data_IF_213075003778
#
_entry.id   IF_213075003778
#
_cell.length_a   1.000
_cell.length_b   1.000
_cell.length_c   1.000
_cell.angle_alpha   90.00
_cell.angle_beta   90.00
_cell.angle_gamma   90.00
#
_symmetry.space_group_name_H-M   'P 1'
#
loop_
_entity.id
_entity.type
_entity.pdbx_description
1 polymer ?
#
# COMPACT_ATOMS: atom_id res chain seq x y z
N UNK A 1 -28.20 -44.91 -20.86
CA UNK A 1 -27.50 -43.95 -21.23
C UNK A 1 -27.55 -42.70 -20.33
N UNK A 2 -26.73 -42.28 -19.83
CA UNK A 2 -26.21 -40.94 -19.46
C UNK A 2 -27.45 -40.01 -18.58
N UNK A 3 -26.96 -40.46 -16.84
CA UNK A 3 -26.77 -39.62 -16.42
C UNK A 3 -25.90 -38.83 -16.46
N UNK A 4 -25.58 -37.74 -17.26
CA UNK A 4 -24.80 -36.82 -17.49
C UNK A 4 -25.42 -35.37 -18.35
N UNK A 5 -26.55 -34.70 -18.01
CA UNK A 5 -27.17 -33.78 -18.15
C UNK A 5 -27.76 -32.87 -16.66
N UNK A 6 -27.19 -32.96 -15.40
CA UNK A 6 -27.21 -32.57 -14.14
C UNK A 6 -26.01 -31.84 -14.12
N UNK A 7 -25.24 -31.66 -14.28
CA UNK A 7 -24.01 -30.88 -13.90
C UNK A 7 -23.48 -30.25 -14.30
N UNK A 8 -24.27 -29.10 -15.31
CA UNK A 8 -24.23 -27.89 -16.28
C UNK A 8 -25.00 -26.40 -16.23
N UNK A 9 -25.63 -26.70 -15.02
CA UNK A 9 -26.80 -25.60 -14.57
C UNK A 9 -26.10 -24.49 -13.21
N UNK A 10 -25.15 -24.36 -13.15
CA UNK A 10 -25.05 -23.48 -11.95
C UNK A 10 -23.74 -22.91 -12.47
N UNK A 11 -23.76 -22.05 -13.23
CA UNK A 11 -22.19 -20.85 -14.09
C UNK A 11 -22.60 -20.03 -15.08
N UNK A 12 -22.90 -18.91 -14.67
CA UNK A 12 -23.87 -17.45 -14.94
C UNK A 12 -24.40 -16.95 -14.71
N UNK A 13 -24.49 -16.52 -13.12
CA UNK A 13 -25.10 -15.49 -12.68
C UNK A 13 -24.21 -13.75 -12.92
N UNK A 14 -25.32 -13.21 -13.84
CA UNK A 14 -24.92 -11.65 -13.71
C UNK A 14 -23.98 -10.97 -14.33
N UNK A 15 -23.80 -11.08 -15.70
CA UNK A 15 -23.55 -9.68 -16.63
C UNK A 15 -24.50 -8.78 -16.60
N UNK A 16 -24.32 -7.37 -15.52
CA UNK A 16 -24.58 -6.30 -15.51
C UNK A 16 -23.44 -5.56 -15.07
N UNK A 17 -22.58 -5.42 -16.64
CA UNK A 17 -21.57 -4.34 -16.82
C UNK A 17 -22.09 -2.94 -16.62
N UNK A 18 -22.26 -2.19 -15.48
CA UNK A 18 -22.74 -0.85 -15.24
C UNK A 18 -21.67 -0.36 -14.94
N UNK A 19 -20.69 0.46 -16.18
CA UNK A 19 -19.71 1.52 -15.89
C UNK A 19 -20.02 2.73 -15.85
N UNK A 20 -19.87 3.44 -15.34
CA UNK A 20 -19.89 5.34 -14.93
C UNK A 20 -19.43 5.70 -13.74
N UNK A 21 -18.74 6.69 -13.67
CA UNK A 21 -17.00 7.11 -14.51
C UNK A 21 -16.40 8.44 -13.72
N UNK A 22 -15.47 8.11 -13.86
CA UNK A 22 -14.48 10.05 -13.93
C UNK A 22 -14.13 9.97 -12.29
N UNK A 23 -13.17 10.23 -11.68
CA UNK A 23 -12.58 10.99 -10.59
C UNK A 23 -10.98 10.32 -10.00
N UNK A 24 -10.25 11.52 -10.22
CA UNK A 24 -9.16 11.73 -9.54
C UNK A 24 -7.90 10.71 -10.24
N UNK A 25 -6.87 12.15 -10.49
CA UNK A 25 -5.55 11.99 -10.87
C UNK A 25 -4.69 10.94 -10.69
N UNK A 26 -4.48 9.87 -9.58
CA UNK A 26 -2.97 9.15 -9.48
C UNK A 26 -3.55 8.05 -9.20
N UNK A 27 -3.89 7.34 -10.33
CA UNK A 27 -4.39 5.69 -9.99
C UNK A 27 -3.21 5.06 -9.30
N UNK A 28 -3.36 4.53 -7.82
CA UNK A 28 -2.60 3.33 -7.20
C UNK A 28 -3.16 2.45 -8.10
N UNK A 29 -1.73 1.45 -8.26
CA UNK A 29 -1.42 0.51 -9.47
C UNK A 29 -2.23 -0.98 -9.06
N UNK A 30 -3.24 -0.88 -9.28
CA UNK A 30 -4.29 -2.15 -9.35
C UNK A 30 -5.01 -2.69 -10.61
N UNK A 31 -4.30 -3.26 -11.04
CA UNK A 31 -4.55 -3.41 -12.93
C UNK A 31 -4.71 -5.07 -12.81
N UNK A 32 -5.97 -5.39 -13.25
CA UNK A 32 -6.52 -6.60 -13.61
C UNK A 32 -5.51 -7.59 -15.10
N UNK A 33 -5.18 -9.00 -14.78
CA UNK A 33 -4.48 -9.58 -15.08
C UNK A 33 -5.29 -10.33 -16.75
N UNK A 34 -4.84 -9.02 -17.47
CA UNK A 34 -5.78 -9.80 -19.24
C UNK A 34 -4.71 -9.68 -20.24
N UNK A 35 -3.51 -10.15 -20.21
CA UNK A 35 -2.38 -9.89 -21.11
C UNK A 35 -1.35 -10.00 -20.86
N UNK A 36 -0.06 -11.00 -21.46
CA UNK A 36 0.79 -11.47 -21.33
C UNK A 36 1.74 -10.69 -21.17
N UNK A 37 2.80 -11.28 -20.32
CA UNK A 37 4.46 -10.33 -19.83
C UNK A 37 4.50 -9.72 -18.34
N UNK A 38 5.66 -10.28 -17.82
CA UNK A 38 6.48 -10.17 -17.06
C UNK A 38 7.09 -8.40 -16.72
N UNK A 39 6.01 -7.63 -17.06
CA UNK A 39 6.48 -6.48 -16.93
C UNK A 39 7.00 -5.54 -15.45
N UNK A 40 8.02 -5.56 -15.30
CA UNK A 40 9.34 -5.01 -14.02
C UNK A 40 8.66 -3.70 -14.12
N UNK A 41 7.54 -3.13 -12.82
CA UNK A 41 7.29 -2.14 -12.13
C UNK A 41 8.76 -1.65 -11.42
N UNK A 42 9.49 -0.85 -11.42
CA UNK A 42 10.17 -0.36 -10.57
C UNK A 42 9.79 -0.58 -9.10
N UNK A 43 10.18 -1.29 -8.33
CA UNK A 43 9.63 -0.44 -7.11
C UNK A 43 10.46 0.67 -6.44
N UNK A 44 9.25 1.97 -5.51
CA UNK A 44 10.41 3.27 -5.37
C UNK A 44 11.25 3.50 -4.42
N UNK A 45 11.84 2.24 -4.40
CA UNK A 45 12.65 1.60 -3.28
C UNK A 45 13.81 0.71 -3.77
N UNK A 46 15.00 1.24 -3.32
CA UNK A 46 16.26 0.40 -4.12
C UNK A 46 16.72 -0.71 -2.85
N UNK A 47 15.76 -1.35 -1.64
CA UNK A 47 15.95 -1.89 -0.76
C UNK A 47 15.00 -2.23 0.20
N UNK A 48 15.57 -3.52 1.81
CA UNK A 48 14.94 -3.45 2.37
C UNK A 48 14.35 -2.25 2.65
N UNK A 49 13.09 -2.38 3.31
CA UNK A 49 11.71 -1.49 4.13
C UNK A 49 11.89 -1.88 5.74
N UNK A 50 12.45 -1.06 6.71
CA UNK A 50 12.07 -1.46 8.13
C UNK A 50 11.32 -0.67 8.57
N UNK A 51 10.17 -0.88 9.63
CA UNK A 51 9.62 -0.27 10.37
C UNK A 51 9.79 -0.52 11.83
N UNK A 52 9.58 0.91 12.63
CA UNK A 52 9.74 1.00 14.18
C UNK A 52 8.58 1.89 14.79
N UNK A 53 8.67 1.67 15.86
CA UNK A 53 7.58 2.70 16.94
C UNK A 53 8.13 3.40 17.34
N UNK A 54 7.70 5.08 16.83
CA UNK A 54 8.02 6.19 17.72
C UNK A 54 6.77 6.60 18.69
N UNK A 55 7.42 6.65 20.15
CA UNK A 55 6.30 6.63 21.46
C UNK A 55 6.43 8.26 22.13
N UNK A 56 5.24 8.61 22.28
CA UNK A 56 5.45 9.32 23.56
C UNK A 56 4.90 8.39 24.83
N UNK A 57 5.21 8.69 26.13
CA UNK A 57 5.28 7.60 27.04
C UNK A 57 4.93 6.41 26.70
N UNK A 58 3.43 6.03 26.79
CA UNK A 58 3.01 4.60 26.82
C UNK A 58 2.44 4.49 25.30
N UNK A 59 1.97 6.02 24.71
CA UNK A 59 1.52 5.44 23.42
C UNK A 59 2.74 5.76 22.59
N UNK A 60 2.26 5.17 21.34
CA UNK A 60 2.51 4.89 19.96
C UNK A 60 2.04 6.53 19.43
N UNK A 61 3.02 7.45 18.83
CA UNK A 61 2.62 8.55 18.58
C UNK A 61 2.98 8.91 17.04
N UNK A 62 3.96 7.61 16.53
CA UNK A 62 4.33 7.78 14.74
C UNK A 62 4.84 6.05 14.71
N UNK A 63 5.33 6.39 12.87
CA UNK A 63 5.93 4.85 13.21
C UNK A 63 7.17 5.48 12.46
N UNK A 64 8.41 4.82 12.71
CA UNK A 64 9.62 5.14 12.06
C UNK A 64 9.76 3.99 10.67
N UNK A 65 10.17 4.44 9.48
CA UNK A 65 9.83 3.98 8.43
C UNK A 65 12.07 4.92 8.08
N UNK A 66 12.46 3.30 7.90
CA UNK A 66 14.08 3.33 6.99
C UNK A 66 14.18 2.68 5.88
N UNK A 67 14.44 3.61 4.73
CA UNK A 67 14.23 3.26 3.47
C UNK A 67 15.19 3.54 2.37
N UNK A 68 15.02 3.37 1.17
CA UNK A 68 16.45 3.76 0.38
C UNK A 68 15.32 4.53 -0.86
N UNK A 69 15.39 5.50 -1.34
CA UNK A 69 14.49 5.80 -2.64
C UNK A 69 15.13 5.48 -3.31
N UNK A 70 14.30 4.98 -4.23
CA UNK A 70 15.12 4.96 -5.96
C UNK A 70 15.85 5.85 -7.02
N UNK A 71 15.60 6.87 -6.68
CA UNK A 71 15.62 8.05 -7.33
C UNK A 71 15.34 9.53 -6.37
N UNK A 72 16.34 10.61 -6.49
CA UNK A 72 16.08 11.70 -6.15
C UNK A 72 15.02 12.32 -6.16
N UNK A 73 13.49 12.82 -5.26
CA UNK A 73 12.15 12.82 -6.02
C UNK A 73 11.34 13.07 -4.75
N UNK A 74 10.56 13.43 -4.99
CA UNK A 74 9.47 13.52 -3.84
C UNK A 74 8.60 12.38 -3.33
N UNK A 75 8.11 11.87 -2.62
CA UNK A 75 7.96 10.49 -2.35
C UNK A 75 6.35 10.96 -1.08
N UNK A 76 4.96 9.94 -0.83
CA UNK A 76 4.27 9.94 0.19
C UNK A 76 4.85 8.86 0.86
N UNK A 77 4.85 8.88 1.60
CA UNK A 77 4.75 7.58 3.05
C UNK A 77 3.41 7.80 3.53
N UNK A 78 2.84 6.13 3.63
CA UNK A 78 1.46 6.31 4.17
C UNK A 78 1.69 5.12 4.97
N UNK A 79 0.94 5.36 6.32
CA UNK A 79 1.61 4.20 7.23
C UNK A 79 0.31 4.11 7.83
N UNK A 80 -0.21 2.59 8.27
CA UNK A 80 -1.25 1.68 8.98
C UNK A 80 -0.86 1.47 10.29
N UNK A 81 -0.93 1.44 11.12
CA UNK A 81 -0.86 1.05 12.66
C UNK A 81 -1.87 0.55 13.84
N UNK A 82 -1.86 -0.41 13.84
CA UNK A 82 -3.55 -0.56 14.78
C UNK A 82 -4.69 -0.06 14.80
N UNK A 83 -4.53 0.24 13.08
CA UNK A 83 -6.21 0.95 12.18
C UNK A 83 -6.02 2.11 12.38
N UNK A 84 -4.85 2.91 12.77
CA UNK A 84 -4.70 4.37 12.44
C UNK A 84 -3.85 4.66 11.31
N UNK A 85 -4.13 5.63 10.56
CA UNK A 85 -3.18 5.80 9.37
C UNK A 85 -2.48 7.00 9.45
N UNK A 86 -1.00 7.15 9.02
CA UNK A 86 -0.08 8.44 9.13
C UNK A 86 0.27 8.52 7.54
N UNK A 87 0.47 10.05 7.48
CA UNK A 87 1.06 10.35 6.08
C UNK A 87 1.98 11.24 6.72
N UNK A 88 3.31 10.87 5.74
CA UNK A 88 4.32 12.17 5.17
C UNK A 88 4.83 12.35 4.18
N UNK A 89 4.88 13.34 3.58
CA UNK A 89 5.39 13.86 2.28
C UNK A 89 7.16 14.34 2.73
N UNK A 90 7.60 13.37 1.89
CA UNK A 90 9.55 13.53 1.69
C UNK A 90 9.35 14.06 0.42
N UNK A 91 10.13 15.63 0.38
CA UNK A 91 11.02 16.31 -0.65
C UNK A 91 12.27 16.27 -0.90
N UNK A 92 12.50 15.90 -1.37
CA UNK A 92 14.31 15.62 -2.24
C UNK A 92 14.68 14.79 -1.66
N UNK A 93 14.07 13.31 -1.75
CA UNK A 93 14.64 12.48 -0.91
C UNK A 93 16.25 12.08 -0.85
N UNK A 94 16.73 12.21 -2.11
CA UNK A 94 18.23 11.70 -2.05
C UNK A 94 17.65 10.52 -2.68
N UNK A 95 19.30 9.58 -2.51
CA UNK A 95 19.14 8.55 -2.91
C UNK A 95 19.80 7.10 -2.00
N UNK A 96 20.54 7.93 -0.80
CA UNK A 96 20.95 7.40 0.01
C UNK A 96 19.75 6.68 0.86
N UNK A 97 20.05 5.93 2.36
CA UNK A 97 19.49 5.33 3.23
C UNK A 97 18.65 6.60 3.89
N UNK A 98 17.76 6.64 4.40
CA UNK A 98 17.16 7.45 5.09
C UNK A 98 15.69 7.02 6.44
N UNK A 99 16.17 7.13 7.22
CA UNK A 99 14.76 7.38 8.22
C UNK A 99 13.89 8.32 8.62
N UNK A 100 12.43 8.08 8.02
CA UNK A 100 11.45 9.20 8.53
C UNK A 100 10.34 9.08 8.92
N UNK A 101 9.67 9.61 10.40
CA UNK A 101 8.93 9.51 10.94
C UNK A 101 7.25 9.93 10.71
N UNK A 102 6.48 8.73 10.40
CA UNK A 102 5.19 9.43 9.86
C UNK A 102 4.07 9.27 11.03
N UNK A 103 3.80 10.57 11.16
CA UNK A 103 3.42 10.79 12.47
C UNK A 103 2.05 10.32 12.47
N UNK A 104 1.44 9.45 12.91
CA UNK A 104 -0.19 8.69 13.72
C UNK A 104 -0.28 9.52 14.87
N UNK A 105 -2.48 9.10 15.08
CA UNK A 105 -2.92 9.93 16.46
C UNK A 105 -2.54 8.73 17.37
N UNK A 106 -1.69 9.51 18.71
CA UNK A 106 -1.17 8.69 19.76
C UNK A 106 -2.80 7.24 19.71
N UNK A 107 -1.91 6.20 19.73
CA UNK A 107 -2.24 4.90 20.44
C UNK A 107 -1.64 4.29 21.25
N UNK A 108 -2.42 3.48 22.09
CA UNK A 108 -1.90 2.37 22.74
C UNK A 108 -0.90 1.14 22.34
N UNK A 109 0.20 1.50 23.15
CA UNK A 109 0.95 0.28 21.87
C UNK A 109 0.78 -0.98 22.36
N UNK A 110 0.02 -1.40 23.35
CA UNK A 110 -0.71 -2.63 23.50
C UNK A 110 -1.85 -3.29 22.20
N UNK A 111 -2.70 -1.83 21.55
CA UNK A 111 -3.55 -2.16 20.68
C UNK A 111 -2.71 -2.27 19.35
N UNK A 112 -1.51 -2.16 19.45
CA UNK A 112 -1.26 -2.02 17.67
C UNK A 112 -0.26 -3.31 17.16
N UNK A 113 -1.27 -4.26 17.04
CA UNK A 113 -1.15 -5.90 16.91
C UNK A 113 -0.10 -5.96 15.10
N UNK A 114 -0.24 -4.88 14.38
CA UNK A 114 0.72 -5.21 12.88
C UNK A 114 0.83 -3.36 12.56
N UNK A 115 1.76 -3.14 11.84
CA UNK A 115 2.03 -2.06 10.97
C UNK A 115 2.09 -2.25 9.28
N UNK A 116 2.05 -1.52 8.28
CA UNK A 116 1.53 -1.07 7.26
C UNK A 116 2.00 -0.54 6.52
N UNK A 117 3.47 -0.10 6.02
CA UNK A 117 3.92 1.28 5.15
C UNK A 117 3.87 0.81 3.53
N UNK A 118 3.22 1.56 2.92
CA UNK A 118 3.32 2.21 1.62
C UNK A 118 3.95 3.47 1.14
N UNK A 119 4.96 2.96 -0.08
CA UNK A 119 5.70 4.28 -0.48
C UNK A 119 5.76 4.82 -1.43
N UNK A 120 5.36 5.61 -2.55
CA UNK A 120 4.76 5.82 -3.74
C UNK A 120 5.95 7.78 -4.18
N UNK A 121 6.78 6.86 -5.15
CA UNK A 121 6.93 8.35 -5.79
C UNK A 121 6.01 9.30 -6.57
N UNK A 122 6.12 10.50 -6.57
CA UNK A 122 5.18 11.74 -7.05
C UNK A 122 5.45 12.20 -8.45
#
# INVERSE_FOLDING_TARGET
MKTLLMVLMFAGMLSTVGVYAAGFSSTPSTKALAGSGDESVSAPNTGTVTLGYSTTSDAVTGIIVTWTPSASATYDLTVVAGGTTGSLKVTNSGISERTDTVPIASTEASSISSAKVVISEQ
#
